data_IF_573788070118
#
_entry.id   IF_573788070118
#
_cell.length_a   1.000
_cell.length_b   1.000
_cell.length_c   1.000
_cell.angle_alpha   90.00
_cell.angle_beta   90.00
_cell.angle_gamma   90.00
#
_symmetry.space_group_name_H-M   'P 1'
#
loop_
_entity.id
_entity.type
_entity.pdbx_description
1 polymer ?
#
# COMPACT_ATOMS: atom_id res chain seq x y z
N UNK A 1 -9.43 21.58 21.78
CA UNK A 1 -10.53 20.85 21.74
C UNK A 1 -11.59 20.47 20.69
N UNK A 2 -11.79 19.58 19.91
CA UNK A 2 -12.95 19.37 18.70
C UNK A 2 -13.68 17.95 19.78
N UNK A 3 -14.96 18.88 19.55
CA UNK A 3 -15.83 17.45 20.11
C UNK A 3 -16.66 16.73 19.27
N UNK A 4 -16.57 15.31 19.22
CA UNK A 4 -16.87 14.26 18.85
C UNK A 4 -18.36 14.40 19.05
N UNK A 5 -19.07 14.68 17.71
CA UNK A 5 -20.72 14.47 17.70
C UNK A 5 -20.22 12.62 17.80
N UNK A 6 -21.25 12.46 19.12
CA UNK A 6 -22.04 10.79 19.49
C UNK A 6 -22.89 11.02 18.35
N UNK A 7 -23.12 10.58 17.04
CA UNK A 7 -24.31 9.80 16.37
C UNK A 7 -24.75 9.08 16.81
N UNK A 8 -25.84 9.18 17.82
CA UNK A 8 -26.93 8.62 17.86
C UNK A 8 -27.27 7.48 17.60
N UNK A 9 -26.61 6.18 17.02
CA UNK A 9 -27.48 5.02 16.23
C UNK A 9 -28.71 4.43 16.48
N UNK A 10 -29.39 4.75 16.17
CA UNK A 10 -30.91 4.25 15.25
C UNK A 10 -31.04 2.74 15.86
N UNK A 11 -31.82 2.36 16.80
CA UNK A 11 -32.14 1.03 16.83
C UNK A 11 -31.96 -0.18 16.10
N UNK A 12 -31.98 0.31 14.78
CA UNK A 12 -32.25 -0.72 13.60
C UNK A 12 -31.04 -1.34 12.74
N UNK A 13 -29.88 -0.96 12.83
CA UNK A 13 -28.90 -1.38 12.39
C UNK A 13 -28.40 -2.50 13.42
N UNK A 14 -29.08 -3.91 13.72
CA UNK A 14 -28.68 -4.80 14.38
C UNK A 14 -28.11 -5.65 13.72
N UNK A 15 -27.68 -6.21 12.18
CA UNK A 15 -26.20 -7.13 12.31
C UNK A 15 -25.53 -6.34 10.73
N UNK A 16 -25.15 -4.94 10.69
CA UNK A 16 -24.08 -4.55 10.02
C UNK A 16 -23.26 -6.00 10.22
N UNK A 17 -22.52 -6.93 9.60
CA UNK A 17 -21.37 -7.20 9.65
C UNK A 17 -20.39 -7.06 8.55
N UNK A 18 -19.47 -6.89 8.63
CA UNK A 18 -18.08 -6.41 7.92
C UNK A 18 -17.39 -7.58 7.51
N UNK A 19 -17.80 -8.19 5.82
CA UNK A 19 -17.31 -8.83 5.49
C UNK A 19 -15.56 -8.99 5.58
N UNK A 20 -14.93 -7.76 5.39
CA UNK A 20 -13.27 -7.25 5.77
C UNK A 20 -12.97 -6.14 5.95
N UNK A 21 -11.69 -6.14 6.31
CA UNK A 21 -11.26 -4.82 6.15
C UNK A 21 -10.28 -4.16 5.18
N UNK A 22 -10.44 -2.76 4.38
CA UNK A 22 -9.80 -2.66 3.11
C UNK A 22 -9.06 -1.22 3.75
N UNK A 23 -7.31 -1.46 3.33
CA UNK A 23 -6.83 -0.31 3.65
C UNK A 23 -5.74 0.31 2.69
N UNK A 24 -5.73 1.43 2.84
CA UNK A 24 -5.15 2.40 1.81
C UNK A 24 -4.06 2.89 2.82
N UNK A 25 -2.52 2.19 1.81
CA UNK A 25 -1.54 2.58 2.26
C UNK A 25 -0.32 3.05 1.57
N UNK A 26 -0.11 4.31 1.80
CA UNK A 26 1.10 5.57 1.15
C UNK A 26 1.80 5.72 2.26
N UNK A 27 3.22 5.42 1.75
CA UNK A 27 4.38 5.41 2.70
C UNK A 27 4.86 7.25 2.93
N UNK A 28 4.33 8.01 1.48
CA UNK A 28 4.42 9.15 1.76
C UNK A 28 3.93 10.25 1.31
N UNK A 29 2.92 10.44 2.30
CA UNK A 29 2.08 11.24 2.44
C UNK A 29 2.16 12.32 3.73
N UNK A 30 1.76 13.46 3.65
CA UNK A 30 1.38 14.41 5.00
C UNK A 30 1.07 13.46 5.94
N UNK A 31 -0.14 12.82 6.37
CA UNK A 31 -0.39 11.65 7.04
C UNK A 31 -0.28 10.30 7.99
N UNK A 32 1.48 10.42 7.20
CA UNK A 32 1.82 9.44 7.45
C UNK A 32 3.65 10.02 8.23
N UNK A 33 4.16 8.78 9.34
CA UNK A 33 5.24 8.92 10.38
C UNK A 33 5.99 8.40 9.35
N UNK A 34 6.05 8.04 8.29
CA UNK A 34 7.47 7.53 7.66
C UNK A 34 7.93 8.41 6.66
N UNK A 35 7.24 9.39 6.00
CA UNK A 35 7.97 10.40 5.44
C UNK A 35 8.63 11.22 6.39
N UNK A 36 9.04 11.25 7.13
CA UNK A 36 9.06 12.45 7.78
C UNK A 36 10.94 12.69 7.59
N UNK A 37 11.89 11.76 6.87
CA UNK A 37 13.20 12.26 6.88
C UNK A 37 12.84 11.99 5.25
N UNK A 38 12.54 12.74 4.50
CA UNK A 38 12.45 12.55 2.78
C UNK A 38 13.33 13.01 1.80
N UNK A 39 13.86 11.37 2.02
CA UNK A 39 15.37 10.86 1.14
C UNK A 39 15.26 9.75 0.99
N UNK A 40 15.22 8.83 1.58
CA UNK A 40 15.09 7.27 1.21
C UNK A 40 14.05 6.53 0.43
N UNK A 41 13.81 6.40 -0.06
CA UNK A 41 12.66 5.13 -0.49
C UNK A 41 13.41 3.90 -0.60
N UNK A 42 14.83 3.83 -0.69
CA UNK A 42 15.48 2.34 -0.71
C UNK A 42 14.80 1.15 0.83
N UNK A 43 15.22 1.76 1.64
CA UNK A 43 14.82 0.84 2.86
C UNK A 43 13.31 1.47 3.76
N UNK A 44 12.56 2.11 3.05
CA UNK A 44 11.43 2.99 3.90
C UNK A 44 10.22 1.76 3.88
N UNK A 45 10.21 0.54 3.13
CA UNK A 45 9.31 -0.36 3.62
C UNK A 45 9.56 -1.31 4.64
N UNK A 46 11.51 -1.94 5.58
CA UNK A 46 11.86 -2.27 6.16
C UNK A 46 11.99 -1.38 7.40
N UNK A 47 12.02 -0.11 6.96
CA UNK A 47 12.36 0.90 8.28
C UNK A 47 11.11 1.33 8.96
N UNK A 48 9.84 1.47 8.26
CA UNK A 48 8.94 1.86 8.83
C UNK A 48 7.34 1.33 8.67
N UNK A 49 7.12 0.86 6.97
CA UNK A 49 5.76 0.86 6.45
C UNK A 49 5.44 -0.64 7.19
N UNK A 50 6.65 -1.82 7.28
CA UNK A 50 5.88 -3.18 7.62
C UNK A 50 5.77 -2.90 9.23
N UNK A 51 6.22 -2.24 10.34
CA UNK A 51 6.26 -2.06 11.71
C UNK A 51 4.62 -1.15 11.40
N UNK A 52 4.74 -0.12 10.65
CA UNK A 52 2.91 0.41 10.72
C UNK A 52 1.68 -0.59 10.17
N UNK A 53 2.02 -1.12 9.30
CA UNK A 53 1.13 -2.44 9.01
C UNK A 53 0.40 -3.42 10.10
N UNK A 54 2.02 -3.88 10.75
CA UNK A 54 1.54 -4.45 11.98
C UNK A 54 1.03 -4.43 12.70
N UNK A 55 1.16 -2.92 13.45
CA UNK A 55 0.49 -2.10 14.12
C UNK A 55 -0.78 -1.86 14.16
N UNK A 56 -1.18 -1.25 12.79
CA UNK A 56 -2.62 -1.44 12.06
C UNK A 56 -3.56 -2.76 12.56
N UNK A 57 -2.53 -3.85 11.70
CA UNK A 57 -3.04 -4.88 12.28
C UNK A 57 -3.78 -5.76 13.24
N UNK A 58 -2.57 -5.03 14.24
CA UNK A 58 -3.44 -5.40 15.75
C UNK A 58 -4.28 -4.59 16.13
N UNK A 59 -4.76 -3.16 15.95
CA UNK A 59 -5.68 -2.07 15.94
C UNK A 59 -6.76 -2.79 15.47
N UNK A 60 -7.33 -3.48 14.36
CA UNK A 60 -8.06 -3.83 13.93
C UNK A 60 -8.57 -5.07 14.07
N UNK A 61 -7.77 -5.93 14.49
CA UNK A 61 -7.87 -7.56 14.50
C UNK A 61 -8.39 -7.74 16.43
N UNK A 62 -7.58 -7.34 17.53
CA UNK A 62 -7.46 -7.24 18.95
C UNK A 62 -8.31 -5.86 19.72
N UNK A 63 -8.29 -4.68 19.09
CA UNK A 63 -8.69 -3.43 19.49
C UNK A 63 -10.33 -3.45 19.37
N UNK A 64 -10.25 -3.75 17.85
CA UNK A 64 -11.72 -3.32 17.23
C UNK A 64 -12.69 -4.11 16.91
N UNK A 65 -13.90 -4.48 17.64
CA UNK A 65 -14.49 -6.13 17.95
C UNK A 65 -15.22 -6.16 16.49
N UNK A 66 -15.89 -5.14 15.77
CA UNK A 66 -16.37 -5.21 14.48
C UNK A 66 -15.51 -5.78 13.69
N UNK A 67 -14.30 -5.77 13.16
CA UNK A 67 -13.51 -6.13 12.62
C UNK A 67 -12.24 -7.44 13.00
N UNK A 68 -12.21 -7.79 14.56
CA UNK A 68 -11.50 -8.94 15.08
C UNK A 68 -12.22 -10.42 13.92
N UNK A 69 -10.89 -10.69 13.27
CA UNK A 69 -10.97 -12.35 12.98
C UNK A 69 -11.47 -12.19 11.16
N UNK A 70 -11.83 -11.03 10.69
CA UNK A 70 -12.18 -10.49 9.46
C UNK A 70 -10.72 -10.41 8.95
N UNK A 71 -11.01 -10.93 7.38
CA UNK A 71 -10.06 -10.78 6.30
C UNK A 71 -9.54 -9.09 6.57
N UNK A 72 -8.38 -8.80 6.43
CA UNK A 72 -7.67 -7.19 5.58
C UNK A 72 -6.94 -7.79 4.33
N UNK A 73 -7.32 -6.54 3.84
CA UNK A 73 -6.87 -6.23 1.77
C UNK A 73 -6.35 -5.42 2.14
N UNK A 74 -5.05 -4.63 0.99
CA UNK A 74 -4.31 -3.45 0.87
C UNK A 74 -4.55 -3.09 -0.06
N UNK A 75 -5.89 -2.26 -0.86
CA UNK A 75 -6.42 -2.17 -1.93
C UNK A 75 -6.03 -1.44 -2.17
N UNK A 76 -5.21 -0.51 -1.69
CA UNK A 76 -4.05 0.76 -2.58
C UNK A 76 -2.92 0.98 -1.90
N UNK A 77 -2.07 0.56 -2.55
CA UNK A 77 0.29 0.86 -2.13
C UNK A 77 0.06 0.96 -3.34
N UNK A 78 1.06 2.30 -2.90
CA UNK A 78 2.23 2.68 -3.52
C UNK A 78 2.81 3.95 -3.59
N UNK A 79 3.26 4.74 -4.39
CA UNK A 79 4.05 6.50 -4.11
C UNK A 79 2.68 6.91 -4.68
N UNK A 80 2.23 7.71 -3.61
CA UNK A 80 1.28 9.03 -4.08
C UNK A 80 2.62 10.15 -3.64
N UNK A 81 2.70 10.87 -4.43
CA UNK A 81 3.45 11.96 -4.01
C UNK A 81 3.38 13.04 -2.69
N UNK A 82 4.17 13.70 -1.93
CA UNK A 82 4.21 14.82 -0.90
C UNK A 82 3.23 15.25 -1.19
N UNK A 83 2.61 16.30 -0.05
CA UNK A 83 1.52 17.33 -0.64
C UNK A 83 2.24 18.55 -0.71
N UNK A 84 1.35 18.89 -2.34
CA UNK A 84 1.61 20.02 -2.56
C UNK A 84 2.62 21.09 -2.31
N UNK A 85 3.94 20.65 -2.13
CA UNK A 85 4.56 22.42 -1.70
C UNK A 85 5.60 21.57 -1.01
N UNK A 86 6.40 20.57 -1.14
CA UNK A 86 7.71 20.25 -0.29
C UNK A 86 7.85 19.74 -1.94
N UNK A 87 9.88 20.17 -1.61
CA UNK A 87 10.65 19.87 -2.79
C UNK A 87 11.35 18.27 -2.80
N UNK A 88 10.16 17.23 -2.85
CA UNK A 88 10.57 15.90 -2.95
C UNK A 88 11.10 15.89 -4.14
N UNK A 89 11.75 14.81 -4.59
CA UNK A 89 12.50 14.70 -5.51
C UNK A 89 11.49 13.57 -5.76
N UNK A 90 10.84 13.35 -7.20
CA UNK A 90 10.35 12.35 -7.62
C UNK A 90 11.29 11.30 -7.90
N UNK A 91 10.72 10.03 -7.15
CA UNK A 91 11.72 8.71 -7.24
C UNK A 91 11.92 8.03 -8.09
N UNK A 92 12.92 7.44 -9.16
CA UNK A 92 12.58 6.77 -9.80
C UNK A 92 12.42 5.71 -9.82
N UNK A 93 12.02 5.22 -10.78
CA UNK A 93 11.18 3.38 -11.43
C UNK A 93 11.99 2.73 -10.55
N UNK A 94 13.22 2.38 -10.50
CA UNK A 94 14.15 1.82 -9.43
C UNK A 94 13.82 1.54 -8.23
N UNK A 95 13.89 3.07 -7.95
CA UNK A 95 14.00 3.07 -6.26
C UNK A 95 12.42 3.07 -5.99
N UNK A 96 11.44 2.56 -6.68
CA UNK A 96 10.02 2.75 -6.34
C UNK A 96 9.82 1.04 -6.47
N UNK A 97 10.70 0.52 -7.16
CA UNK A 97 10.87 -0.94 -7.61
C UNK A 97 11.35 -1.58 -6.19
N UNK A 98 12.67 -1.08 -6.14
CA UNK A 98 13.22 -1.94 -4.82
C UNK A 98 13.08 -1.23 -3.66
N UNK A 99 12.25 -0.22 -3.51
CA UNK A 99 12.14 0.13 -1.79
C UNK A 99 10.64 0.00 -1.50
N UNK A 100 9.69 -0.14 -2.55
CA UNK A 100 8.16 -0.38 -2.41
C UNK A 100 7.77 -1.34 -2.94
N UNK A 101 8.07 -1.91 -4.12
CA UNK A 101 6.73 -2.78 -4.86
C UNK A 101 7.38 -4.78 -4.27
N UNK A 102 8.97 -5.02 -4.82
CA UNK A 102 9.82 -5.82 -4.21
C UNK A 102 9.57 -6.22 -2.77
N UNK A 103 9.73 -5.34 -1.55
CA UNK A 103 9.98 -5.78 -0.14
C UNK A 103 8.28 -5.58 0.06
N UNK A 104 7.23 -5.09 -0.33
CA UNK A 104 5.67 -5.94 0.23
C UNK A 104 5.68 -6.77 -0.38
N UNK A 105 5.58 -6.99 -1.94
CA UNK A 105 4.85 -8.63 -2.66
C UNK A 105 6.07 -9.04 -1.78
N UNK A 106 6.67 -9.45 -1.60
CA UNK A 106 8.05 -10.42 -0.77
C UNK A 106 7.37 -10.65 0.80
N UNK A 107 7.15 -9.29 1.28
CA UNK A 107 6.09 -9.45 2.72
C UNK A 107 5.29 -10.28 3.16
N UNK A 108 4.38 -10.00 1.90
CA UNK A 108 3.71 -10.80 1.78
C UNK A 108 3.20 -12.44 1.90
N UNK A 109 4.04 -12.51 0.60
CA UNK A 109 4.13 -14.42 0.93
C UNK A 109 4.80 -14.64 1.91
N UNK A 110 5.85 -13.39 3.46
CA UNK A 110 6.36 -14.11 3.85
C UNK A 110 5.98 -14.98 5.21
N UNK A 111 6.26 -15.20 6.56
CA UNK A 111 6.02 -15.59 7.47
C UNK A 111 5.64 -14.29 8.57
N UNK A 112 6.48 -12.75 8.47
CA UNK A 112 6.08 -12.11 8.80
C UNK A 112 4.79 -11.32 8.66
N UNK A 113 4.28 -11.76 7.70
CA UNK A 113 2.97 -11.30 7.41
C UNK A 113 1.93 -11.74 8.57
N UNK A 114 0.96 -11.31 9.39
CA UNK A 114 0.70 -11.76 10.01
C UNK A 114 -1.01 -11.48 9.96
N UNK A 115 -1.31 -11.77 8.40
CA UNK A 115 -2.48 -12.54 7.44
C UNK A 115 -3.38 -11.29 6.78
N UNK A 116 -2.60 -10.16 5.96
CA UNK A 116 -3.02 -9.90 4.57
C UNK A 116 -3.09 -10.53 4.02
N UNK A 117 -4.24 -10.67 3.16
CA UNK A 117 -4.44 -11.61 1.94
C UNK A 117 -3.71 -10.97 0.52
N UNK A 118 -4.17 -9.80 0.38
CA UNK A 118 -3.76 -9.42 -1.13
C UNK A 118 -3.34 -7.83 -0.75
N UNK A 119 -2.78 -7.43 -2.04
CA UNK A 119 -1.95 -6.50 -2.61
C UNK A 119 -2.42 -5.48 -3.42
N UNK A 120 -2.89 -4.08 -4.06
CA UNK A 120 -2.91 -3.50 -4.84
C UNK A 120 -2.47 -2.66 -5.45
N UNK A 121 -1.72 -2.58 -6.42
CA UNK A 121 -1.05 -1.28 -6.83
C UNK A 121 -1.55 -0.33 -6.85
N UNK A 122 -1.31 1.08 -6.27
CA UNK A 122 -1.79 2.09 -6.87
C UNK A 122 -0.63 3.12 -7.70
N UNK A 123 -0.60 3.35 -8.80
CA UNK A 123 -2.05 3.27 -9.66
C UNK A 123 -1.91 2.24 -10.97
N UNK A 124 -2.85 2.30 -11.52
CA UNK A 124 -2.40 1.36 -13.04
C UNK A 124 -2.00 2.99 -14.15
N UNK A 125 -2.49 3.72 -14.01
CA UNK A 125 -2.35 4.86 -15.32
C UNK A 125 -2.15 6.48 -14.72
N UNK A 126 -2.73 6.23 -12.99
CA UNK A 126 -2.45 8.01 -12.95
C UNK A 126 -1.56 8.08 -11.99
N UNK A 127 -0.75 9.55 -12.65
CA UNK A 127 0.31 10.48 -11.78
C UNK A 127 1.57 9.96 -12.51
N UNK A 128 2.97 9.76 -12.05
CA UNK A 128 4.01 9.81 -12.79
C UNK A 128 4.12 8.37 -13.32
N UNK A 129 4.77 8.72 -14.18
CA UNK A 129 5.72 7.56 -15.12
C UNK A 129 6.37 6.57 -14.62
N UNK A 130 7.15 6.79 -13.48
CA UNK A 130 7.86 6.02 -12.24
C UNK A 130 7.28 5.41 -11.65
N UNK A 131 5.45 5.50 -11.16
CA UNK A 131 5.06 5.04 -10.45
C UNK A 131 3.67 4.43 -10.56
N UNK A 132 3.34 4.34 -12.09
CA UNK A 132 2.22 3.94 -12.96
C UNK A 132 2.36 2.53 -13.72
N UNK A 133 1.87 1.53 -13.27
CA UNK A 133 2.06 0.21 -14.31
C UNK A 133 2.04 0.60 -15.65
N UNK A 134 1.05 1.58 -16.37
CA UNK A 134 0.86 1.46 -17.55
C UNK A 134 1.02 3.14 -17.94
N UNK A 135 1.62 3.34 -18.95
CA UNK A 135 1.04 4.54 -19.42
C UNK A 135 -0.22 4.92 -19.92
N UNK A 136 -0.88 6.34 -19.27
CA UNK A 136 -1.86 6.85 -19.77
C UNK A 136 -2.46 6.67 -21.50
N UNK A 137 -3.73 6.24 -21.62
CA UNK A 137 -3.57 6.32 -23.23
C UNK A 137 -3.88 7.69 -23.67
N UNK A 138 -2.86 7.50 -24.56
CA UNK A 138 -3.07 8.89 -25.89
C UNK A 138 -4.05 8.68 -26.94
N UNK A 139 -5.27 8.96 -27.22
CA UNK A 139 -6.25 9.08 -27.49
C UNK A 139 -5.57 8.60 -28.84
N UNK A 140 -6.27 7.25 -29.54
CA UNK A 140 -5.92 6.82 -30.75
C UNK A 140 -5.06 5.66 -31.00
N UNK A 141 -4.67 5.33 -29.36
CA UNK A 141 -3.69 4.13 -29.80
C UNK A 141 -4.34 2.87 -28.98
N UNK A 142 -4.52 1.74 -29.82
CA UNK A 142 -4.66 0.37 -28.67
C UNK A 142 -3.61 -0.58 -28.11
N UNK A 143 -3.81 -1.21 -27.45
CA UNK A 143 -3.94 -0.82 -25.62
C UNK A 143 -2.65 -0.64 -25.09
N UNK A 144 -3.17 -0.50 -23.73
CA UNK A 144 -2.18 -0.09 -22.33
C UNK A 144 -1.08 -0.86 -22.62
N UNK A 145 -0.03 -0.18 -23.11
CA UNK A 145 1.43 -0.21 -22.33
C UNK A 145 2.38 -0.21 -21.66
N UNK A 146 2.38 -1.47 -20.80
CA UNK A 146 3.77 -1.68 -20.02
C UNK A 146 4.20 -0.86 -19.12
N UNK A 147 4.54 0.06 -18.48
CA UNK A 147 5.96 0.15 -17.85
C UNK A 147 6.82 -0.41 -17.48
N UNK A 148 7.86 -0.77 -17.11
CA UNK A 148 8.91 -1.21 -17.33
C UNK A 148 8.35 -1.63 -14.91
N UNK A 149 7.85 -0.90 -13.90
CA UNK A 149 7.34 -1.38 -13.21
C UNK A 149 5.63 -1.94 -13.10
N UNK A 150 5.27 -2.14 -14.25
CA UNK A 150 4.09 -2.60 -14.72
C UNK A 150 4.82 -4.01 -15.20
N UNK A 151 5.30 -4.13 -15.71
CA UNK A 151 6.18 -5.30 -16.39
C UNK A 151 6.73 -6.14 -15.02
N UNK A 152 6.82 -5.66 -13.76
CA UNK A 152 7.60 -6.29 -12.60
C UNK A 152 6.53 -6.64 -11.84
N UNK A 153 5.53 -5.63 -11.78
CA UNK A 153 4.33 -6.13 -10.93
C UNK A 153 3.71 -6.99 -11.61
N UNK A 154 3.50 -7.45 -12.89
CA UNK A 154 3.21 -8.56 -13.61
C UNK A 154 3.17 -9.82 -13.68
N UNK A 155 4.63 -9.93 -13.18
CA UNK A 155 5.77 -10.87 -13.22
C UNK A 155 5.77 -11.55 -11.62
N UNK A 156 4.98 -10.85 -10.69
CA UNK A 156 4.67 -11.42 -9.20
C UNK A 156 3.51 -11.94 -9.39
N UNK A 157 3.86 -13.26 -8.97
CA UNK A 157 3.27 -14.70 -8.15
C UNK A 157 2.82 -14.33 -7.36
N UNK A 158 1.59 -14.38 -6.46
CA UNK A 158 1.13 -14.21 -5.64
C UNK A 158 1.48 -15.82 -4.89
N UNK A 159 1.72 -16.85 -5.56
CA UNK A 159 1.34 -18.13 -4.61
C UNK A 159 3.09 -18.36 -5.14
N UNK A 160 3.61 -17.52 -5.42
CA UNK A 160 5.30 -18.03 -5.33
C UNK A 160 6.33 -17.02 -5.34
N UNK A 161 5.86 -15.91 -4.31
CA UNK A 161 6.55 -14.87 -3.77
C UNK A 161 8.11 -15.44 -4.45
N UNK A 162 8.85 -14.19 -4.50
CA UNK A 162 10.20 -14.05 -5.04
C UNK A 162 11.09 -14.42 -3.46
N UNK A 163 11.45 -15.56 -3.54
CA UNK A 163 12.51 -16.14 -2.07
C UNK A 163 13.51 -14.73 -2.05
N UNK A 164 13.96 -14.68 -1.07
CA UNK A 164 14.84 -13.63 -0.58
C UNK A 164 16.25 -14.18 -0.74
N UNK A 165 16.58 -13.48 -2.06
CA UNK A 165 18.07 -13.76 -2.24
C UNK A 165 19.13 -13.36 -1.24
N UNK A 166 19.65 -14.36 -0.74
CA UNK A 166 20.93 -14.16 0.86
C UNK A 166 21.92 -13.41 0.22
N UNK A 167 21.66 -11.69 0.22
CA UNK A 167 22.82 -11.19 -0.23
C UNK A 167 24.09 -12.01 0.74
N UNK A 168 25.03 -11.78 -0.08
CA UNK A 168 26.57 -12.44 0.20
C UNK A 168 27.26 -11.89 1.20
#
# INVERSE_FOLDING_TARGET
MARIHQLKLLPEYKYLTLDGVHLHAYPFISSTNCSRNQGDIGDIFNSCVKGKLKDYWLLVHEQEPETRGKPLWITEYGYLGGATGENTPTPSAGEVRDGLMRPMTAWLGSRDNPGYREVAWFSVSYGNANTILMYPEAAGTPPYRLTGLGLEWASYDPMHPPTSTPTP
#
